data_IF_134878927146
#
_entry.id   IF_134878927146
#
_cell.length_a   1.000
_cell.length_b   1.000
_cell.length_c   1.000
_cell.angle_alpha   90.00
_cell.angle_beta   90.00
_cell.angle_gamma   90.00
#
_symmetry.space_group_name_H-M   'P 1'
#
loop_
_entity.id
_entity.type
_entity.pdbx_description
1 polymer ?
#
# COMPACT_ATOMS: atom_id res chain seq x y z
N UNK A 1 -23.26 -13.50 11.37
CA UNK A 1 -23.68 -14.35 12.29
C UNK A 1 -21.82 -14.33 13.20
N UNK A 2 -20.48 -15.09 12.03
CA UNK A 2 -19.57 -15.00 13.26
C UNK A 2 -18.87 -13.22 13.30
N UNK A 3 -19.37 -12.23 12.71
CA UNK A 3 -18.83 -10.93 13.89
C UNK A 3 -19.60 -10.71 14.48
N UNK A 4 -20.99 -10.73 14.43
CA UNK A 4 -21.48 -10.65 15.55
C UNK A 4 -21.04 -11.24 17.11
N UNK A 5 -21.33 -12.96 16.87
CA UNK A 5 -20.68 -13.48 17.74
C UNK A 5 -19.14 -12.80 18.59
N UNK A 6 -18.25 -12.50 18.07
CA UNK A 6 -16.78 -11.89 17.70
C UNK A 6 -17.28 -10.61 18.63
N UNK A 7 -17.88 -9.58 18.42
CA UNK A 7 -18.52 -8.21 18.56
C UNK A 7 -19.09 -8.44 20.21
N UNK A 8 -19.74 -9.43 20.02
CA UNK A 8 -20.64 -9.49 21.56
C UNK A 8 -19.69 -10.46 22.49
N UNK A 9 -18.83 -11.03 22.01
CA UNK A 9 -17.54 -11.51 23.06
C UNK A 9 -16.41 -11.14 23.75
N UNK A 10 -15.65 -9.66 22.43
CA UNK A 10 -14.76 -9.12 23.16
C UNK A 10 -14.76 -7.66 22.70
N UNK A 11 -16.28 -7.32 22.13
CA UNK A 11 -16.25 -5.79 22.46
C UNK A 11 -15.07 -5.08 22.07
N UNK A 12 -14.57 -5.23 21.18
CA UNK A 12 -13.52 -4.04 20.28
C UNK A 12 -14.01 -2.90 20.35
N UNK A 13 -13.29 -1.67 20.82
CA UNK A 13 -13.70 -0.19 20.34
C UNK A 13 -12.38 0.20 19.54
N UNK A 14 -11.56 -0.86 19.43
CA UNK A 14 -10.58 -0.21 18.53
C UNK A 14 -9.32 -1.42 17.64
N UNK A 15 -9.05 -0.71 16.64
CA UNK A 15 -8.53 -1.94 16.09
C UNK A 15 -7.34 -2.75 16.65
N UNK A 16 -6.69 -2.15 17.43
CA UNK A 16 -5.52 -2.17 18.46
C UNK A 16 -6.33 -3.42 19.55
N UNK A 17 -7.75 -2.89 19.55
CA UNK A 17 -8.00 -4.29 21.39
C UNK A 17 -8.54 -5.07 19.88
N UNK A 18 -8.92 -5.07 19.22
CA UNK A 18 -9.77 -6.55 18.07
C UNK A 18 -8.29 -7.19 17.89
N UNK A 19 -6.85 -6.82 17.40
CA UNK A 19 -5.49 -7.20 17.55
C UNK A 19 -5.13 -7.77 18.38
N UNK A 20 -5.38 -7.34 19.81
CA UNK A 20 -4.64 -7.44 20.83
C UNK A 20 -5.70 -8.84 21.49
N UNK A 21 -6.90 -9.05 21.61
CA UNK A 21 -7.80 -9.63 21.85
C UNK A 21 -8.08 -11.01 20.67
N UNK A 22 -7.48 -10.84 19.19
CA UNK A 22 -7.00 -12.02 18.23
C UNK A 22 -5.71 -12.60 18.96
N UNK A 23 -4.75 -11.82 19.19
CA UNK A 23 -3.28 -12.40 19.59
C UNK A 23 -3.47 -13.37 21.00
N UNK A 24 -3.97 -12.90 21.68
CA UNK A 24 -4.32 -13.30 23.19
C UNK A 24 -5.22 -14.73 22.95
N UNK A 25 -6.21 -14.91 21.84
CA UNK A 25 -6.45 -16.45 21.15
C UNK A 25 -5.72 -17.15 21.41
N UNK A 26 -6.40 -18.55 21.75
CA UNK A 26 -5.84 -19.67 21.08
C UNK A 26 -6.53 -20.41 19.37
N UNK A 27 -5.11 -21.20 18.93
CA UNK A 27 -5.56 -21.04 17.63
C UNK A 27 -6.38 -21.84 16.72
N UNK A 28 -7.39 -22.67 18.29
CA UNK A 28 -8.59 -23.42 17.98
C UNK A 28 -9.67 -22.43 17.53
N UNK A 29 -9.68 -21.45 18.57
CA UNK A 29 -10.90 -20.49 18.70
C UNK A 29 -10.55 -19.63 17.44
N UNK A 30 -9.55 -19.22 16.73
CA UNK A 30 -8.88 -18.90 15.73
C UNK A 30 -9.69 -19.16 14.94
N UNK A 31 -10.14 -20.37 14.56
CA UNK A 31 -9.98 -21.66 13.17
C UNK A 31 -11.85 -21.67 13.43
N UNK A 32 -12.82 -21.08 14.35
CA UNK A 32 -13.78 -20.59 13.92
C UNK A 32 -14.51 -19.34 13.71
N UNK A 33 -13.47 -18.50 13.50
CA UNK A 33 -14.18 -17.07 12.69
C UNK A 33 -12.89 -16.96 11.62
N UNK A 34 -13.22 -17.64 11.09
CA UNK A 34 -12.19 -17.45 9.63
C UNK A 34 -12.64 -16.59 8.59
N UNK A 35 -13.63 -16.04 8.90
CA UNK A 35 -14.54 -14.20 7.76
C UNK A 35 -13.61 -13.18 8.56
N UNK A 36 -13.42 -13.52 9.96
CA UNK A 36 -13.09 -12.15 11.23
C UNK A 36 -11.71 -12.19 10.61
N UNK A 37 -10.89 -13.37 10.60
CA UNK A 37 -9.72 -12.87 10.34
C UNK A 37 -9.12 -12.49 9.20
N UNK A 38 -10.00 -12.62 7.86
CA UNK A 38 -9.60 -12.26 6.82
C UNK A 38 -9.62 -10.73 6.68
N UNK A 39 -10.85 -10.38 7.81
CA UNK A 39 -11.51 -8.74 7.18
C UNK A 39 -10.33 -7.94 8.34
N UNK A 40 -9.97 -8.62 9.65
CA UNK A 40 -8.77 -8.24 10.37
C UNK A 40 -7.39 -8.35 9.60
N UNK A 41 -7.21 -8.84 8.54
CA UNK A 41 -5.67 -9.07 7.39
C UNK A 41 -6.19 -7.56 6.37
N UNK A 42 -7.93 -7.87 5.89
CA UNK A 42 -7.18 -6.85 5.08
C UNK A 42 -7.90 -5.37 5.73
N UNK A 43 -7.88 -5.15 7.17
CA UNK A 43 -8.28 -4.05 7.57
C UNK A 43 -6.60 -3.62 7.81
N UNK A 44 -5.96 -4.43 8.02
CA UNK A 44 -4.41 -4.29 8.09
C UNK A 44 -3.49 -3.99 6.88
N UNK A 45 -4.08 -4.57 5.88
CA UNK A 45 -3.18 -5.20 4.30
C UNK A 45 -3.91 -3.58 3.59
N UNK A 46 -4.98 -2.99 3.55
CA UNK A 46 -5.75 -2.02 3.09
C UNK A 46 -5.42 -0.90 4.09
N UNK A 47 -4.79 0.08 4.14
CA UNK A 47 -4.59 0.87 5.41
C UNK A 47 -5.48 1.51 5.56
N UNK A 48 -5.95 1.89 7.08
CA UNK A 48 -6.52 2.83 7.31
C UNK A 48 -6.13 3.95 7.28
N UNK A 49 -4.63 4.45 6.59
CA UNK A 49 -4.42 5.29 5.65
C UNK A 49 -4.40 5.43 4.53
N UNK A 50 -5.19 5.58 4.06
CA UNK A 50 -5.39 5.97 2.27
C UNK A 50 -4.21 7.05 1.85
N UNK A 51 -3.71 7.58 2.92
CA UNK A 51 -2.37 8.33 2.65
C UNK A 51 -1.03 7.98 1.55
N UNK A 52 -0.95 6.38 1.60
CA UNK A 52 0.11 6.30 0.47
C UNK A 52 -0.57 6.63 -0.62
N UNK A 53 -1.69 5.89 -0.99
CA UNK A 53 -2.47 5.97 -2.24
C UNK A 53 -2.77 7.29 -2.68
N UNK A 54 -3.20 7.81 -1.81
CA UNK A 54 -3.59 9.58 -2.01
C UNK A 54 -1.96 10.36 -2.06
N UNK A 55 -0.66 9.96 -1.60
CA UNK A 55 0.17 10.45 -2.27
C UNK A 55 0.39 10.24 -3.54
N UNK A 56 0.32 8.83 -3.70
CA UNK A 56 0.82 8.54 -4.98
C UNK A 56 -0.48 8.79 -6.26
N UNK A 57 -1.69 9.38 -6.22
CA UNK A 57 -2.91 9.90 -6.67
C UNK A 57 -2.70 11.33 -6.96
N UNK A 58 -1.82 11.88 -5.62
CA UNK A 58 -1.62 13.56 -5.75
C UNK A 58 -0.22 13.94 -6.70
N UNK A 59 0.69 12.91 -6.33
CA UNK A 59 2.28 13.02 -7.48
C UNK A 59 1.46 12.84 -8.68
N UNK A 60 0.72 11.44 -9.34
CA UNK A 60 0.35 12.02 -10.68
C UNK A 60 -1.01 12.61 -11.07
N UNK A 61 -0.97 13.49 -10.55
CA UNK A 61 -1.93 14.72 -10.97
C UNK A 61 -1.07 15.82 -10.65
N UNK A 62 -0.11 15.98 -9.93
CA UNK A 62 1.12 16.76 -10.26
C UNK A 62 1.51 17.14 -11.83
N UNK A 63 2.13 15.81 -11.66
CA UNK A 63 2.65 14.66 -13.50
C UNK A 63 1.79 15.25 -14.48
N UNK A 64 0.72 14.55 -14.34
CA UNK A 64 0.00 14.54 -15.75
C UNK A 64 -1.20 16.35 -15.63
N UNK A 65 -0.29 16.65 -15.76
CA UNK A 65 -0.92 18.77 -16.31
C UNK A 65 -1.51 18.61 -17.73
N UNK A 66 -2.44 19.45 -17.59
CA UNK A 66 -3.25 19.75 -19.07
C UNK A 66 -2.21 19.75 -20.41
N UNK A 67 -1.18 20.35 -20.20
CA UNK A 67 -0.35 20.84 -21.22
C UNK A 67 0.74 19.64 -21.06
N UNK A 68 0.94 18.33 -20.18
CA UNK A 68 1.26 17.22 -20.95
C UNK A 68 0.50 15.82 -21.27
N UNK A 69 -0.76 16.58 -21.84
CA UNK A 69 -1.86 15.38 -21.83
C UNK A 69 -1.21 14.58 -23.10
N UNK A 70 -0.16 15.04 -23.82
CA UNK A 70 0.11 13.80 -24.92
C UNK A 70 1.14 12.65 -24.66
N UNK A 71 1.38 12.75 -22.95
CA UNK A 71 2.61 11.68 -23.39
C UNK A 71 1.61 10.47 -22.95
N UNK A 72 2.29 9.32 -23.31
CA UNK A 72 2.25 7.83 -24.04
C UNK A 72 2.17 7.08 -21.92
N UNK A 73 1.16 6.30 -22.13
CA UNK A 73 1.29 5.68 -20.38
C UNK A 73 2.29 4.57 -20.11
N UNK A 74 3.24 4.50 -20.81
CA UNK A 74 4.31 3.81 -20.51
C UNK A 74 5.59 5.20 -20.01
N UNK A 75 5.47 5.80 -20.84
CA UNK A 75 6.63 6.83 -20.41
C UNK A 75 5.84 7.96 -19.18
N UNK A 76 4.98 7.96 -19.02
CA UNK A 76 4.37 8.31 -17.54
C UNK A 76 4.50 7.53 -16.43
N UNK A 77 4.35 6.00 -16.60
CA UNK A 77 4.59 5.83 -15.41
C UNK A 77 6.16 5.10 -15.14
N UNK A 78 7.00 5.38 -16.31
CA UNK A 78 8.78 5.45 -15.67
C UNK A 78 8.78 7.54 -14.76
N UNK A 79 8.13 7.69 -15.37
CA UNK A 79 8.11 8.81 -14.54
C UNK A 79 7.71 9.65 -13.31
N UNK A 80 6.22 8.63 -13.24
CA UNK A 80 5.94 8.46 -11.55
C UNK A 80 6.60 7.60 -10.87
N UNK A 81 6.99 6.66 -11.26
CA UNK A 81 8.33 6.07 -10.73
C UNK A 81 9.65 6.66 -10.19
N UNK A 82 9.92 7.63 -10.94
CA UNK A 82 11.13 8.34 -10.52
C UNK A 82 10.71 9.20 -9.79
N UNK A 83 9.63 10.23 -9.68
CA UNK A 83 8.87 10.97 -8.41
C UNK A 83 8.95 10.73 -7.35
N UNK A 84 8.09 9.38 -7.51
CA UNK A 84 8.23 8.66 -5.90
C UNK A 84 8.99 8.12 -5.36
N UNK A 85 10.06 7.88 -5.73
CA UNK A 85 11.63 7.45 -5.77
C UNK A 85 12.56 8.43 -5.90
N UNK A 86 12.58 10.09 -6.11
CA UNK A 86 13.67 10.73 -6.21
C UNK A 86 14.65 10.89 -5.32
N UNK A 87 14.56 10.76 -3.86
CA UNK A 87 15.89 10.41 -3.37
C UNK A 87 16.46 8.93 -3.46
N UNK A 88 16.40 8.20 -3.66
CA UNK A 88 16.91 7.22 -4.52
C UNK A 88 17.49 7.32 -6.14
N UNK A 89 16.49 7.99 -6.86
CA UNK A 89 17.05 8.88 -8.17
C UNK A 89 18.62 9.54 -7.99
N UNK A 90 18.40 10.34 -6.74
CA UNK A 90 19.25 11.44 -6.36
C UNK A 90 20.89 10.85 -6.22
N UNK A 91 20.93 9.69 -5.60
CA UNK A 91 22.02 8.77 -5.40
C UNK A 91 22.34 7.81 -6.21
N UNK A 92 22.10 7.79 -7.42
CA UNK A 92 22.17 7.20 -8.78
C UNK A 92 23.49 7.60 -9.38
N UNK A 93 24.61 6.92 -9.90
CA UNK A 93 26.01 7.71 -10.41
C UNK A 93 25.51 7.77 -11.64
N UNK A 94 25.70 8.54 -12.52
CA UNK A 94 24.85 9.18 -13.44
C UNK A 94 26.15 8.39 -14.62
N UNK A 95 27.62 7.97 -14.18
CA UNK A 95 28.31 7.46 -14.90
C UNK A 95 27.78 5.92 -15.30
N UNK A 96 27.00 5.52 -14.20
CA UNK A 96 26.86 3.81 -13.95
C UNK A 96 25.45 3.49 -15.32
N UNK A 97 24.54 4.58 -15.10
CA UNK A 97 23.17 4.95 -15.88
C UNK A 97 23.30 5.04 -17.34
N UNK A 98 24.95 5.92 -17.85
CA UNK A 98 25.49 5.97 -18.97
C UNK A 98 25.41 4.30 -19.99
N UNK A 99 26.54 3.67 -19.45
CA UNK A 99 27.03 2.56 -19.50
C UNK A 99 25.71 1.36 -19.34
N UNK A 100 24.89 1.57 -18.56
CA UNK A 100 23.86 0.70 -19.02
C UNK A 100 22.58 1.04 -20.20
N UNK A 101 22.46 2.68 -20.57
CA UNK A 101 21.65 2.49 -21.75
C UNK A 101 22.61 2.32 -22.66
N UNK A 102 24.22 2.53 -22.87
CA UNK A 102 24.79 2.08 -23.79
C UNK A 102 24.61 0.55 -24.17
N UNK A 103 24.80 0.05 -23.09
CA UNK A 103 24.62 -1.77 -23.48
C UNK A 103 23.06 -2.11 -23.43
N UNK A 104 22.31 -1.52 -23.60
CA UNK A 104 20.77 -1.84 -23.89
C UNK A 104 21.02 -1.59 -25.82
N UNK A 105 21.50 -0.89 -25.73
CA UNK A 105 21.23 -0.11 -27.57
C UNK A 105 22.45 -0.66 -28.34
#
# INVERSE_FOLDING_TARGET
MQLEMFKHNYKPDTLNDAKLSYRSMTPEVRSLFPQVVVLLKLLLVCPVSSCECERSFSALRRLKTWLRATMTQPRLNCVSVCHVHREKLDKVDVRQLKNIYRAIR
#
